data_IF_243138390232
#
_entry.id   IF_243138390232
#
_cell.length_a   1.000
_cell.length_b   1.000
_cell.length_c   1.000
_cell.angle_alpha   90.00
_cell.angle_beta   90.00
_cell.angle_gamma   90.00
#
_symmetry.space_group_name_H-M   'P 1'
#
loop_
_entity.id
_entity.type
_entity.pdbx_description
1 polymer ?
#
# COMPACT_ATOMS: atom_id res chain seq x y z
N UNK A 1 -0.71 13.89 -5.71
CA UNK A 1 -1.36 14.39 -5.10
C UNK A 1 -1.11 14.42 -3.69
N UNK A 2 -0.75 13.40 -3.25
CA UNK A 2 -1.05 12.46 -2.09
C UNK A 2 0.62 13.28 -1.07
N UNK A 3 1.91 12.63 -1.70
CA UNK A 3 3.22 13.75 -0.88
C UNK A 3 3.19 14.79 -0.77
N UNK A 4 2.79 15.76 -1.88
CA UNK A 4 3.03 16.91 -1.82
C UNK A 4 1.94 18.03 -0.59
N UNK A 5 0.68 17.59 -0.80
CA UNK A 5 -0.50 17.89 0.17
C UNK A 5 -0.11 17.59 1.81
N UNK A 6 0.74 16.78 1.98
CA UNK A 6 0.86 16.50 3.73
C UNK A 6 2.15 17.41 4.32
N UNK A 7 2.67 18.26 3.14
CA UNK A 7 3.69 19.00 3.78
C UNK A 7 2.93 20.35 4.15
N UNK A 8 2.06 20.73 4.33
CA UNK A 8 2.02 22.09 4.37
C UNK A 8 0.79 22.29 5.83
N UNK A 9 1.34 23.07 6.70
CA UNK A 9 1.16 23.56 8.00
C UNK A 9 -0.02 23.41 8.74
N UNK A 10 -1.22 22.50 8.49
CA UNK A 10 -2.34 22.46 9.14
C UNK A 10 -2.33 20.68 9.50
N UNK A 11 -3.51 20.86 10.64
CA UNK A 11 -3.88 19.50 10.72
C UNK A 11 -4.31 18.30 9.88
N UNK A 12 -4.22 17.52 10.02
CA UNK A 12 -5.00 16.01 9.07
C UNK A 12 -4.88 14.84 10.02
N UNK A 13 -6.51 14.33 9.13
CA UNK A 13 -7.26 13.40 9.35
C UNK A 13 -6.83 11.91 8.89
N UNK A 14 -6.80 10.81 9.70
CA UNK A 14 -6.33 9.39 8.76
C UNK A 14 -7.66 8.81 8.76
N UNK A 15 -8.18 8.71 7.66
CA UNK A 15 -9.89 8.16 7.61
C UNK A 15 -9.43 6.37 7.05
N UNK A 16 -10.17 5.60 7.84
CA UNK A 16 -10.00 4.09 7.02
C UNK A 16 -10.91 4.39 5.09
N UNK A 17 -10.40 3.67 4.69
CA UNK A 17 -10.52 3.90 3.23
C UNK A 17 -11.50 3.65 3.11
N UNK A 18 -12.57 2.11 3.54
CA UNK A 18 -13.16 1.14 3.31
C UNK A 18 -14.49 2.10 3.32
N UNK A 19 -14.42 2.56 4.68
CA UNK A 19 -16.21 2.85 5.64
C UNK A 19 -15.99 4.64 5.48
N UNK A 20 -14.85 5.55 6.01
CA UNK A 20 -14.61 6.15 6.24
C UNK A 20 -14.55 6.78 7.74
N UNK A 21 -14.25 6.16 8.65
CA UNK A 21 -13.82 6.05 9.65
C UNK A 21 -13.24 6.62 10.39
N UNK A 22 -12.83 7.52 11.19
CA UNK A 22 -11.85 8.31 11.50
C UNK A 22 -10.89 7.21 12.51
N UNK A 23 -9.90 7.20 12.22
CA UNK A 23 -8.45 7.05 12.77
C UNK A 23 -7.71 7.57 13.66
N UNK A 24 -7.22 8.52 12.69
CA UNK A 24 -6.65 9.72 14.01
C UNK A 24 -6.94 10.91 13.43
N UNK A 25 -7.43 11.57 14.57
CA UNK A 25 -8.08 13.28 14.56
C UNK A 25 -7.20 13.71 14.58
N UNK A 26 -7.36 15.22 13.99
CA UNK A 26 -6.55 16.51 14.20
C UNK A 26 -4.84 16.49 14.04
N UNK A 27 -4.34 15.04 13.86
CA UNK A 27 -3.06 15.02 14.04
C UNK A 27 -2.00 15.92 13.40
N UNK A 28 -1.20 17.23 14.26
CA UNK A 28 -0.48 17.85 13.47
C UNK A 28 1.06 17.15 12.90
N UNK A 29 1.19 16.43 11.84
CA UNK A 29 2.65 16.33 10.92
C UNK A 29 3.47 17.42 10.72
N UNK A 30 4.74 17.39 11.87
CA UNK A 30 5.47 18.23 12.12
C UNK A 30 6.95 17.77 11.03
N UNK A 31 7.10 16.85 10.76
CA UNK A 31 8.06 15.52 9.70
C UNK A 31 6.97 14.63 8.96
N UNK A 32 7.78 14.63 7.75
CA UNK A 32 6.86 13.84 6.99
C UNK A 32 8.27 13.15 5.95
N UNK A 33 9.08 12.47 6.25
CA UNK A 33 10.61 11.35 6.07
C UNK A 33 10.03 10.04 5.09
N UNK A 34 10.57 9.90 3.88
CA UNK A 34 10.75 8.64 3.25
C UNK A 34 11.91 8.08 4.24
N UNK A 35 11.01 6.68 3.90
CA UNK A 35 12.10 5.92 5.10
C UNK A 35 13.09 5.09 3.55
N UNK A 36 14.16 4.93 4.46
CA UNK A 36 15.09 3.75 3.60
C UNK A 36 14.13 2.52 3.09
N UNK A 37 14.48 2.95 1.53
CA UNK A 37 13.29 1.01 0.95
C UNK A 37 13.97 -0.09 1.66
N UNK A 38 13.17 -1.20 1.50
CA UNK A 38 12.97 -2.37 2.25
C UNK A 38 14.71 -2.82 2.22
N UNK A 39 14.97 -3.12 1.12
CA UNK A 39 16.17 -3.69 0.99
C UNK A 39 17.48 -2.78 1.25
N UNK A 40 17.27 -1.68 1.85
CA UNK A 40 18.60 -1.01 2.33
C UNK A 40 19.34 -2.39 3.33
N UNK A 41 18.11 -3.01 4.25
CA UNK A 41 19.21 -3.22 5.43
C UNK A 41 20.31 -4.68 4.59
N UNK A 42 19.55 -5.62 3.59
CA UNK A 42 20.19 -6.23 2.60
C UNK A 42 21.44 -5.66 1.98
N UNK A 43 21.60 -4.45 1.54
CA UNK A 43 22.72 -3.75 0.91
C UNK A 43 23.47 -3.12 1.69
N UNK A 44 23.22 -3.44 3.05
CA UNK A 44 24.02 -2.53 4.60
C UNK A 44 25.18 -3.48 4.25
N UNK A 45 24.92 -5.13 4.50
CA UNK A 45 25.33 -5.94 4.72
C UNK A 45 26.53 -5.81 3.71
N UNK A 46 26.62 -6.01 2.52
CA UNK A 46 26.92 -5.61 1.32
C UNK A 46 28.27 -5.29 0.96
N UNK A 47 27.72 -3.42 1.23
CA UNK A 47 28.17 -2.00 0.55
C UNK A 47 28.73 -1.54 2.02
N UNK A 48 28.56 -1.68 3.34
CA UNK A 48 29.24 -1.14 4.29
C UNK A 48 30.45 -1.95 4.79
N UNK A 49 31.58 -0.67 5.00
CA UNK A 49 33.25 -1.37 5.18
C UNK A 49 33.16 -1.34 6.63
N UNK A 50 31.53 -1.08 7.52
CA UNK A 50 31.78 -1.37 9.19
C UNK A 50 30.22 -1.75 9.52
N UNK A 51 30.12 -2.45 10.49
CA UNK A 51 28.68 -3.27 11.22
C UNK A 51 28.05 -1.81 10.77
N UNK A 52 26.59 -2.27 10.54
CA UNK A 52 24.98 -1.89 9.83
C UNK A 52 25.33 -0.72 11.42
N UNK A 53 25.11 0.85 11.28
CA UNK A 53 24.88 2.01 12.43
C UNK A 53 23.62 1.59 12.56
N UNK A 54 22.92 1.15 11.98
CA UNK A 54 21.32 1.58 12.02
C UNK A 54 20.83 -0.19 12.94
N UNK A 55 21.78 -1.34 12.60
CA UNK A 55 21.48 -2.45 13.09
C UNK A 55 20.57 -2.96 14.72
N UNK A 56 21.17 -2.01 15.54
CA UNK A 56 20.49 -1.80 16.85
C UNK A 56 19.69 -0.73 17.52
N UNK A 57 19.10 0.02 16.32
CA UNK A 57 18.63 1.57 16.33
C UNK A 57 16.99 1.27 15.15
N UNK A 58 15.89 1.34 15.58
CA UNK A 58 14.51 1.12 15.48
C UNK A 58 14.56 2.48 15.01
N UNK A 59 13.96 2.61 13.60
CA UNK A 59 13.49 3.90 13.36
C UNK A 59 11.85 4.09 13.44
N UNK A 60 11.54 4.50 14.64
CA UNK A 60 10.56 4.33 14.97
C UNK A 60 9.91 6.19 15.45
N UNK A 61 8.82 6.35 14.58
CA UNK A 61 8.17 7.73 14.56
C UNK A 61 8.08 8.75 16.08
N UNK A 62 8.37 9.79 15.92
CA UNK A 62 8.03 10.68 17.12
C UNK A 62 6.48 10.88 16.99
N UNK A 63 5.71 11.28 18.36
CA UNK A 63 4.72 11.59 18.11
C UNK A 63 4.06 12.55 16.45
N UNK A 64 4.43 13.54 16.28
CA UNK A 64 4.15 14.07 15.27
C UNK A 64 5.32 14.17 13.78
N UNK A 65 5.39 12.89 14.10
CA UNK A 65 6.23 12.21 12.56
C UNK A 65 5.59 11.59 12.01
N UNK A 66 5.68 11.44 10.63
CA UNK A 66 5.14 10.30 9.64
C UNK A 66 6.66 9.93 8.46
N UNK A 67 6.81 8.92 8.76
CA UNK A 67 7.85 7.83 8.01
C UNK A 67 7.02 7.20 7.06
N UNK A 68 7.57 7.61 5.44
CA UNK A 68 7.00 7.02 4.47
C UNK A 68 7.49 5.89 3.47
N UNK A 69 7.04 4.64 3.91
CA UNK A 69 7.83 3.52 2.82
C UNK A 69 6.91 3.44 1.60
N UNK A 70 7.43 2.07 1.14
CA UNK A 70 7.13 2.15 -0.29
C UNK A 70 5.61 1.86 -0.54
N UNK A 71 4.91 1.04 0.39
CA UNK A 71 3.63 0.93 0.65
C UNK A 71 2.88 1.12 1.50
N UNK A 72 3.77 1.70 2.92
CA UNK A 72 2.99 1.92 4.11
C UNK A 72 3.20 3.42 4.79
N UNK A 73 2.80 3.19 5.74
CA UNK A 73 2.98 4.51 6.77
C UNK A 73 3.44 4.20 8.02
N UNK A 74 4.38 4.77 8.42
CA UNK A 74 5.11 4.37 9.86
C UNK A 74 4.38 5.92 10.87
N UNK A 75 3.71 5.61 11.72
CA UNK A 75 3.29 6.65 12.15
C UNK A 75 3.20 6.30 14.04
N UNK A 76 3.54 7.44 14.90
CA UNK A 76 3.36 7.29 16.59
C UNK A 76 1.74 6.85 17.08
N UNK A 77 1.71 5.74 16.84
CA UNK A 77 0.16 5.75 17.28
C UNK A 77 0.00 4.57 18.40
N UNK A 78 -0.82 5.07 19.12
CA UNK A 78 -1.37 3.73 20.20
C UNK A 78 -2.19 3.41 19.69
N UNK A 79 -2.19 1.81 19.62
CA UNK A 79 -3.68 0.74 19.28
C UNK A 79 -4.44 0.32 21.15
N UNK A 80 -3.58 0.57 21.80
CA UNK A 80 -4.01 -0.03 23.22
C UNK A 80 -4.91 1.20 23.72
N UNK A 81 -5.16 2.26 23.48
CA UNK A 81 -6.86 2.55 23.91
C UNK A 81 -7.80 2.14 23.02
N UNK A 82 -7.61 1.03 22.50
CA UNK A 82 -8.57 -0.02 21.64
C UNK A 82 -9.26 -1.50 22.03
N UNK A 83 -8.36 -1.50 22.95
CA UNK A 83 -9.21 -2.86 24.22
C UNK A 83 -9.20 -2.88 25.42
N UNK A 84 -10.11 -3.65 26.13
CA UNK A 84 -10.56 -3.12 27.76
C UNK A 84 -9.14 -3.85 28.45
N UNK A 85 -8.73 -3.02 29.50
CA UNK A 85 -7.47 -3.41 30.29
C UNK A 85 -8.35 -4.82 30.68
N UNK A 86 -7.73 -6.24 30.41
CA UNK A 86 -7.48 -7.75 31.45
C UNK A 86 -6.87 -6.19 33.08
N UNK A 87 -8.21 -7.25 33.80
CA UNK A 87 -8.24 -6.60 35.25
C UNK A 87 -6.64 -6.90 35.81
N UNK A 88 -6.41 -5.78 36.66
CA UNK A 88 -4.68 -6.09 37.21
C UNK A 88 -5.11 -7.01 38.56
N UNK A 89 -4.23 -8.55 37.97
CA UNK A 89 -4.44 -9.68 39.05
C UNK A 89 -2.59 -9.37 39.42
N UNK A 90 -2.39 -9.25 40.80
CA UNK A 90 -1.86 -8.96 41.74
C UNK A 90 -0.44 -9.30 41.24
N UNK A 91 0.78 -8.41 41.93
CA UNK A 91 1.73 -8.41 41.86
C UNK A 91 2.16 -9.92 42.67
N UNK A 92 3.26 -10.67 41.87
CA UNK A 92 4.26 -11.12 42.77
C UNK A 92 5.87 -11.27 42.56
N UNK A 93 6.26 -10.89 43.48
CA UNK A 93 8.02 -10.96 43.15
C UNK A 93 8.75 -12.10 43.16
N UNK A 94 9.24 -12.51 42.05
CA UNK A 94 10.14 -13.65 42.26
C UNK A 94 11.69 -13.05 40.89
N UNK A 95 12.86 -12.77 40.84
CA UNK A 95 13.77 -12.93 40.18
C UNK A 95 14.58 -14.64 40.18
N UNK A 96 14.39 -15.50 39.19
CA UNK A 96 15.35 -15.93 38.89
C UNK A 96 15.56 -16.07 37.06
N UNK A 97 17.11 -16.69 36.79
CA UNK A 97 17.95 -16.68 35.61
C UNK A 97 17.53 -18.19 35.18
N UNK A 98 17.32 -17.90 33.40
CA UNK A 98 18.21 -18.73 32.89
C UNK A 98 17.06 -19.01 31.14
N UNK A 99 18.42 -19.24 30.26
CA UNK A 99 17.86 -19.44 28.87
C UNK A 99 16.75 -20.25 28.47
N UNK A 100 15.91 -19.74 27.82
CA UNK A 100 14.93 -20.29 27.06
C UNK A 100 14.01 -19.38 25.68
N UNK A 101 14.36 -19.13 24.84
CA UNK A 101 13.17 -18.60 24.28
C UNK A 101 12.11 -18.38 23.93
N UNK A 102 11.44 -18.84 24.75
CA UNK A 102 9.63 -19.23 24.75
C UNK A 102 9.02 -18.28 23.64
N UNK A 103 9.29 -18.17 22.49
CA UNK A 103 7.95 -17.52 21.98
C UNK A 103 6.65 -17.02 22.29
N UNK A 104 6.69 -16.32 23.22
CA UNK A 104 5.32 -15.71 23.92
C UNK A 104 4.50 -15.49 22.52
N UNK A 105 2.83 -16.01 22.86
CA UNK A 105 2.17 -15.12 21.71
C UNK A 105 2.21 -14.21 21.23
N UNK A 106 2.52 -14.18 20.42
CA UNK A 106 2.72 -12.89 19.22
C UNK A 106 1.96 -11.70 19.25
N UNK A 107 1.68 -10.78 20.79
CA UNK A 107 0.59 -10.24 20.82
C UNK A 107 -0.25 -9.83 19.63
N UNK A 108 -1.48 -9.54 19.22
CA UNK A 108 -2.04 -9.09 17.85
C UNK A 108 -1.81 -8.20 17.28
N UNK A 109 -1.04 -8.57 16.63
CA UNK A 109 0.00 -7.14 15.43
C UNK A 109 -0.99 -6.76 14.60
N UNK A 110 -2.40 -7.03 14.93
CA UNK A 110 -3.21 -6.31 13.62
C UNK A 110 -3.70 -4.93 13.63
N UNK A 111 -4.23 -4.14 13.21
CA UNK A 111 -4.72 -3.09 13.16
C UNK A 111 -6.05 -2.94 12.48
N UNK A 112 -7.04 -2.73 13.24
CA UNK A 112 -8.14 -3.34 12.65
C UNK A 112 -9.54 -1.94 12.32
N UNK A 113 -9.84 -1.80 11.35
CA UNK A 113 -11.27 -0.94 11.72
C UNK A 113 -12.20 -0.96 12.82
N UNK A 114 -12.58 -0.27 13.64
CA UNK A 114 -13.58 -0.07 14.07
C UNK A 114 -14.83 -0.33 13.91
N UNK A 115 -15.25 0.60 12.67
CA UNK A 115 -16.62 0.15 11.66
C UNK A 115 -16.34 -1.20 10.72
N UNK A 116 -16.07 -1.15 10.16
CA UNK A 116 -16.12 -2.18 9.36
C UNK A 116 -15.14 -3.20 9.13
N UNK A 117 -14.35 -3.38 10.21
CA UNK A 117 -13.46 -4.86 10.50
C UNK A 117 -12.30 -4.99 9.70
N UNK A 118 -12.26 -3.88 8.63
CA UNK A 118 -11.07 -4.34 7.60
C UNK A 118 -9.84 -3.88 8.36
N UNK A 119 -8.82 -4.77 7.92
CA UNK A 119 -7.27 -4.83 8.60
C UNK A 119 -6.56 -3.60 7.54
N UNK A 120 -5.99 -2.32 8.78
CA UNK A 120 -5.83 -1.24 8.24
C UNK A 120 -4.30 -1.24 8.16
N UNK A 121 -3.60 -1.89 9.00
CA UNK A 121 -2.07 -2.44 9.29
C UNK A 121 -1.59 -2.94 10.29
N UNK A 122 -1.02 -2.74 11.04
CA UNK A 122 -0.04 -3.47 11.83
C UNK A 122 0.89 -2.78 12.58
N UNK A 123 0.86 -3.27 14.21
CA UNK A 123 1.28 -2.68 15.23
C UNK A 123 3.12 -3.41 15.44
N UNK A 124 3.59 -2.52 15.09
CA UNK A 124 4.92 -2.53 15.20
C UNK A 124 5.97 -2.93 16.25
N UNK A 125 5.28 -1.06 17.28
CA UNK A 125 5.66 -1.41 18.73
C UNK A 125 4.65 -0.82 19.74
N UNK A 126 4.81 -0.77 21.01
CA UNK A 126 3.73 -0.15 21.52
C UNK A 126 3.39 1.46 21.40
N UNK A 127 4.01 1.94 20.78
CA UNK A 127 3.70 3.92 20.13
C UNK A 127 3.66 3.66 18.52
N UNK A 128 4.46 2.32 17.79
CA UNK A 128 4.33 2.68 16.17
C UNK A 128 3.33 1.72 15.74
N UNK A 129 2.66 2.45 14.59
CA UNK A 129 1.74 1.64 14.11
C UNK A 129 2.39 1.95 12.63
N UNK A 130 2.34 0.71 11.71
CA UNK A 130 2.17 0.51 10.25
C UNK A 130 0.98 0.98 9.99
N UNK A 131 0.87 1.39 8.47
CA UNK A 131 -0.79 1.41 8.22
C UNK A 131 -0.38 1.26 6.54
N UNK A 132 -0.97 0.69 5.70
CA UNK A 132 -1.23 0.16 4.87
C UNK A 132 -1.93 1.99 3.66
N UNK A 133 -1.09 2.36 3.06
CA UNK A 133 -1.41 3.27 2.07
C UNK A 133 -2.34 2.70 1.28
N UNK A 134 -2.50 1.95 0.51
CA UNK A 134 -4.03 1.31 0.00
C UNK A 134 -5.23 1.10 1.22
N UNK A 135 -5.61 1.18 2.45
CA UNK A 135 -6.35 1.18 3.13
C UNK A 135 -6.54 2.42 3.89
N UNK A 136 -5.61 3.06 3.93
CA UNK A 136 -6.10 4.66 4.84
C UNK A 136 -6.11 6.04 3.54
N UNK A 137 -6.82 6.70 3.84
CA UNK A 137 -7.07 8.14 3.03
C UNK A 137 -6.17 9.01 4.23
N UNK A 138 -5.07 9.91 4.08
CA UNK A 138 -4.59 10.91 4.78
C UNK A 138 -5.48 12.59 3.87
N UNK A 139 -6.15 13.26 5.03
CA UNK A 139 -6.73 14.37 4.22
C UNK A 139 -6.44 15.62 5.11
N UNK A 140 -6.22 16.83 4.92
CA UNK A 140 -6.25 18.07 5.94
C UNK A 140 -7.81 18.38 6.39
N UNK A 141 -7.28 18.64 7.75
CA UNK A 141 -8.84 18.24 8.49
C UNK A 141 -10.15 19.21 8.88
N UNK A 142 -9.84 20.39 7.82
CA UNK A 142 -10.29 21.52 7.57
C UNK A 142 -10.94 21.15 6.15
N UNK A 143 -10.91 20.37 5.10
CA UNK A 143 -11.27 19.65 4.19
C UNK A 143 -12.09 18.80 3.83
N UNK A 144 -14.08 19.07 3.39
CA UNK A 144 -14.92 18.41 3.21
C UNK A 144 -13.97 17.39 1.62
N UNK A 145 -13.76 15.90 2.63
CA UNK A 145 -13.60 15.64 1.21
C UNK A 145 -14.74 14.57 0.65
N UNK A 146 -15.48 13.79 -0.83
CA UNK A 146 -15.80 12.63 -0.80
C UNK A 146 -14.69 11.73 -1.06
N UNK A 147 -15.70 10.44 -0.07
CA UNK A 147 -14.16 9.21 -0.10
C UNK A 147 -15.12 8.82 -1.85
N UNK A 148 -13.76 8.71 -2.37
CA UNK A 148 -13.33 8.18 -3.97
C UNK A 148 -13.74 6.62 -3.73
N UNK A 149 -14.69 5.71 -5.29
CA UNK A 149 -14.50 4.53 -5.25
C UNK A 149 -13.14 3.90 -4.93
N UNK A 150 -13.29 2.45 -3.62
CA UNK A 150 -12.40 1.66 -3.81
C UNK A 150 -11.47 1.63 -5.23
N UNK A 151 -11.70 0.89 -5.95
CA UNK A 151 -11.33 0.42 -7.41
C UNK A 151 -10.22 1.68 -7.60
N UNK A 152 -11.03 3.16 -7.66
CA UNK A 152 -10.60 4.45 -8.03
C UNK A 152 -9.14 4.44 -7.39
N UNK A 153 -9.39 4.35 -5.76
CA UNK A 153 -8.37 4.79 -4.93
C UNK A 153 -6.98 3.56 -4.68
N UNK A 154 -7.50 2.18 -5.07
CA UNK A 154 -6.39 1.45 -4.81
C UNK A 154 -5.14 2.05 -6.54
N UNK A 155 -6.44 1.85 -7.41
CA UNK A 155 -5.32 2.51 -8.84
C UNK A 155 -4.77 3.87 -8.50
N UNK A 156 -4.82 4.67 -8.09
CA UNK A 156 -4.54 6.48 -7.99
C UNK A 156 -3.31 5.68 -6.96
N UNK A 157 -3.18 5.12 -5.75
CA UNK A 157 -1.95 4.70 -5.01
C UNK A 157 -1.18 3.95 -5.80
N UNK A 158 -1.46 2.98 -6.29
CA UNK A 158 -0.31 1.73 -6.68
C UNK A 158 -0.24 2.86 -8.06
N UNK A 159 -0.89 4.04 -8.83
CA UNK A 159 0.12 4.40 -10.01
C UNK A 159 1.02 5.31 -9.49
N UNK A 160 0.75 6.27 -8.46
CA UNK A 160 1.60 6.89 -7.58
C UNK A 160 2.83 6.48 -7.24
N UNK A 161 2.77 5.15 -6.43
CA UNK A 161 3.85 4.45 -5.80
C UNK A 161 4.66 4.35 -7.31
N UNK A 162 4.58 3.65 -8.11
CA UNK A 162 5.03 2.73 -9.60
C UNK A 162 5.47 4.33 -9.99
N UNK A 163 5.07 5.36 -10.58
CA UNK A 163 5.87 6.48 -10.45
C UNK A 163 7.14 7.32 -9.85
N UNK A 164 6.34 7.72 -8.37
CA UNK A 164 7.92 7.66 -7.18
C UNK A 164 8.94 7.26 -7.46
N UNK A 165 8.44 5.28 -7.32
CA UNK A 165 9.46 4.47 -7.32
C UNK A 165 9.90 4.04 -8.72
N UNK A 166 9.66 4.71 -9.41
CA UNK A 166 10.68 4.47 -10.98
C UNK A 166 11.30 5.97 -10.82
N UNK A 167 10.87 7.34 -10.87
CA UNK A 167 11.85 8.32 -11.09
C UNK A 167 12.92 8.04 -9.85
N UNK A 168 12.34 8.09 -8.61
CA UNK A 168 13.70 7.66 -7.65
C UNK A 168 14.82 6.83 -7.77
N UNK A 169 14.33 5.33 -8.65
CA UNK A 169 15.15 4.02 -8.65
C UNK A 169 15.52 3.92 -10.08
N UNK A 170 15.48 4.65 -11.08
CA UNK A 170 15.59 3.78 -11.97
C UNK A 170 15.19 2.84 -12.17
N UNK A 171 14.05 2.10 -11.84
CA UNK A 171 12.95 1.03 -11.59
C UNK A 171 11.80 0.99 -13.00
N UNK A 172 11.15 0.25 -13.54
CA UNK A 172 9.98 0.07 -14.05
C UNK A 172 9.56 -1.06 -14.24
N UNK A 173 9.89 -1.99 -13.39
CA UNK A 173 10.24 -3.29 -13.46
C UNK A 173 9.34 -4.07 -11.86
N UNK A 174 8.64 -4.04 -11.75
CA UNK A 174 7.50 -4.13 -10.30
C UNK A 174 6.93 -5.76 -9.92
N UNK A 175 7.24 -6.02 -9.21
CA UNK A 175 6.48 -7.78 -8.55
C UNK A 175 5.47 -7.01 -7.47
N UNK A 176 4.27 -7.39 -7.84
CA UNK A 176 3.41 -7.50 -6.48
C UNK A 176 3.31 -8.41 -5.82
N UNK A 177 3.55 -8.22 -4.51
CA UNK A 177 4.13 -9.14 -3.41
C UNK A 177 2.87 -9.25 -2.59
N UNK A 178 2.31 -9.98 -1.91
CA UNK A 178 1.37 -10.09 -0.57
C UNK A 178 2.08 -10.58 0.56
N UNK A 179 1.50 -9.92 1.78
CA UNK A 179 2.45 -10.66 3.15
C UNK A 179 2.21 -11.89 3.36
N UNK A 180 1.76 -12.65 2.53
CA UNK A 180 2.29 -13.78 2.49
C UNK A 180 3.30 -14.56 1.92
N UNK A 181 4.14 -13.39 1.59
CA UNK A 181 5.45 -13.42 0.81
C UNK A 181 5.22 -14.27 -0.39
N UNK A 182 4.02 -14.11 -1.29
CA UNK A 182 3.68 -14.90 -2.67
C UNK A 182 3.77 -13.71 -3.57
N UNK A 183 4.14 -13.56 -4.86
CA UNK A 183 4.22 -12.98 -6.06
C UNK A 183 2.07 -13.22 -6.53
N UNK A 184 1.87 -12.32 -6.73
CA UNK A 184 0.53 -11.83 -7.37
C UNK A 184 0.70 -11.49 -8.96
N UNK A 185 1.41 -10.56 -8.74
CA UNK A 185 1.49 -9.91 -10.45
C UNK A 185 3.31 -9.01 -10.74
N UNK A 186 3.13 -9.80 -12.07
CA UNK A 186 4.26 -8.78 -12.56
C UNK A 186 3.96 -7.78 -13.04
N UNK A 187 4.54 -6.77 -13.12
CA UNK A 187 4.02 -4.93 -13.53
C UNK A 187 5.38 -4.55 -13.95
N UNK A 188 5.04 -4.00 -15.10
CA UNK A 188 6.39 -3.32 -15.99
C UNK A 188 5.77 -2.14 -16.41
N UNK A 189 6.05 -0.82 -16.09
CA UNK A 189 5.58 0.53 -15.86
C UNK A 189 6.37 0.89 -17.25
N UNK A 190 5.12 1.00 -18.49
CA UNK A 190 5.78 1.67 -19.94
C UNK A 190 5.41 3.33 -19.96
N UNK A 191 4.75 4.11 -19.37
CA UNK A 191 4.44 5.22 -19.75
C UNK A 191 3.46 5.83 -18.22
N UNK A 192 3.83 6.73 -17.82
CA UNK A 192 3.81 7.92 -16.67
C UNK A 192 2.42 8.96 -17.08
N UNK A 193 2.79 9.22 -18.47
CA UNK A 193 2.04 10.32 -18.96
C UNK A 193 1.07 10.25 -19.64
N UNK A 194 0.42 9.04 -19.54
CA UNK A 194 -0.76 9.00 -20.77
C UNK A 194 -1.78 9.32 -20.44
N UNK A 195 -2.63 10.01 -21.18
CA UNK A 195 -3.91 10.68 -21.15
C UNK A 195 -5.19 9.91 -21.55
N UNK A 196 -6.19 9.24 -20.82
CA UNK A 196 -6.91 8.10 -21.18
C UNK A 196 -8.44 8.99 -21.39
N UNK A 197 -9.22 8.53 -22.65
CA UNK A 197 -10.09 9.18 -22.84
C UNK A 197 -11.45 7.95 -22.92
N UNK A 198 -12.40 8.26 -22.14
CA UNK A 198 -13.16 7.00 -21.92
C UNK A 198 -14.57 7.63 -22.65
N UNK A 199 -15.27 6.97 -24.11
CA UNK A 199 -15.97 7.43 -24.79
C UNK A 199 -16.78 7.08 -24.49
N UNK A 200 -18.53 7.52 -23.96
CA UNK A 200 -19.73 7.31 -23.37
C UNK A 200 -20.85 6.12 -24.20
N UNK A 201 -20.04 5.12 -24.15
CA UNK A 201 -20.56 3.81 -24.94
C UNK A 201 -21.28 3.37 -24.00
N UNK A 202 -22.51 2.93 -24.48
CA UNK A 202 -23.50 2.66 -23.34
C UNK A 202 -23.12 0.93 -22.37
N UNK A 203 -22.37 1.47 -21.39
CA UNK A 203 -21.96 0.92 -19.91
C UNK A 203 -23.29 0.33 -19.83
N UNK A 204 -23.08 -1.38 -20.03
CA UNK A 204 -23.96 -2.41 -19.29
C UNK A 204 -22.85 -2.85 -18.21
N UNK A 205 -23.33 -1.68 -17.01
CA UNK A 205 -22.40 -2.29 -15.35
C UNK A 205 -22.61 -3.30 -14.96
N UNK A 206 -21.47 -3.96 -15.31
CA UNK A 206 -21.98 -5.39 -14.20
C UNK A 206 -21.69 -5.19 -13.37
N UNK A 207 -22.81 -5.36 -13.02
CA UNK A 207 -23.03 -5.43 -11.51
C UNK A 207 -22.49 -6.72 -10.21
N UNK A 208 -21.59 -7.46 -10.75
CA UNK A 208 -21.57 -8.67 -10.33
C UNK A 208 -20.37 -8.05 -8.86
N UNK A 209 -19.86 -7.44 -8.70
CA UNK A 209 -18.67 -6.76 -8.17
C UNK A 209 -19.01 -5.65 -7.48
N UNK A 210 -19.47 -5.46 -6.40
CA UNK A 210 -19.62 -4.25 -5.61
C UNK A 210 -18.07 -3.80 -5.33
N UNK A 211 -17.23 -3.88 -5.41
CA UNK A 211 -15.65 -3.20 -5.12
C UNK A 211 -15.29 -2.95 -5.98
N UNK A 212 -15.56 -3.08 -6.94
CA UNK A 212 -15.43 -2.59 -8.98
C UNK A 212 -16.83 -1.18 -9.16
N UNK A 213 -17.38 -1.19 -8.33
CA UNK A 213 -18.78 0.18 -8.72
C UNK A 213 -18.08 1.15 -8.73
N UNK A 214 -18.29 1.95 -9.85
CA UNK A 214 -18.27 3.25 -10.19
C UNK A 214 -19.64 4.23 -9.81
N UNK A 215 -19.48 4.50 -8.68
CA UNK A 215 -20.74 5.62 -8.59
C UNK A 215 -20.79 7.03 -9.35
N UNK A 216 -20.10 6.44 -10.66
CA UNK A 216 -19.82 8.40 -11.16
C UNK A 216 -20.94 9.08 -11.47
N UNK A 217 -21.65 9.73 -11.90
CA UNK A 217 -22.76 9.88 -12.61
C UNK A 217 -22.30 10.22 -14.09
N UNK A 218 -23.21 9.62 -14.62
CA UNK A 218 -22.85 9.17 -16.04
C UNK A 218 -23.68 10.63 -17.01
N UNK A 219 -22.52 11.45 -17.19
CA UNK A 219 -22.59 12.99 -17.18
C UNK A 219 -21.31 13.58 -17.62
N UNK A 220 -20.48 12.84 -18.40
CA UNK A 220 -19.45 13.79 -19.28
C UNK A 220 -18.30 12.47 -19.95
N UNK A 221 -17.53 12.93 -21.07
CA UNK A 221 -17.06 12.18 -21.42
C UNK A 221 -15.88 12.87 -20.86
N UNK A 222 -14.62 11.74 -19.94
CA UNK A 222 -14.04 12.45 -18.88
C UNK A 222 -12.77 11.71 -19.06
N UNK A 223 -12.02 12.68 -19.37
CA UNK A 223 -10.06 12.68 -19.76
C UNK A 223 -9.72 12.22 -18.48
N UNK A 224 -8.82 11.21 -18.23
CA UNK A 224 -8.22 10.92 -16.98
C UNK A 224 -6.60 10.80 -16.87
N UNK A 225 -5.94 11.24 -16.55
CA UNK A 225 -4.70 10.95 -16.41
C UNK A 225 -4.13 9.37 -16.00
N UNK A 226 -3.56 8.71 -16.61
CA UNK A 226 -3.16 7.17 -16.44
C UNK A 226 -1.54 6.80 -16.64
N UNK A 227 -1.28 5.69 -15.81
CA UNK A 227 -0.45 5.48 -15.87
C UNK A 227 -0.53 4.19 -16.76
N UNK A 228 0.49 3.99 -17.93
CA UNK A 228 0.28 2.54 -19.43
C UNK A 228 1.23 1.19 -18.40
N UNK A 229 0.47 0.50 -18.15
CA UNK A 229 1.27 -0.81 -17.20
C UNK A 229 1.08 -2.18 -18.30
N UNK A 230 2.34 -2.70 -18.39
CA UNK A 230 2.04 -4.27 -19.00
C UNK A 230 2.02 -5.11 -17.96
N UNK A 231 0.87 -6.07 -17.76
CA UNK A 231 1.02 -6.95 -16.12
C UNK A 231 0.83 -8.54 -16.74
N UNK A 232 1.53 -9.21 -15.77
CA UNK A 232 1.35 -11.01 -16.32
C UNK A 232 0.83 -11.37 -14.03
N UNK A 233 -0.79 -12.09 -14.48
CA UNK A 233 -0.84 -12.80 -13.17
C UNK A 233 0.05 -13.86 -12.69
N UNK A 234 0.74 -13.86 -11.56
CA UNK A 234 0.99 -14.92 -10.93
C UNK A 234 0.44 -15.93 -10.40
N UNK A 235 -1.12 -15.91 -10.48
CA UNK A 235 -1.71 -16.81 -9.40
C UNK A 235 -1.86 -17.99 -9.37
N UNK A 236 -1.61 -19.35 -9.20
CA UNK A 236 -1.47 -20.60 -9.29
C UNK A 236 -0.66 -20.95 -10.14
N UNK A 237 0.75 -20.37 -9.70
CA UNK A 237 1.61 -21.04 -10.15
C UNK A 237 1.87 -20.36 -11.66
N UNK A 238 0.79 -19.49 -12.44
CA UNK A 238 1.07 -19.19 -13.46
C UNK A 238 2.53 -18.56 -13.84
N UNK A 239 2.90 -18.69 -14.53
CA UNK A 239 4.28 -18.22 -15.59
C UNK A 239 5.60 -18.68 -13.95
N UNK A 240 5.18 -19.47 -13.32
CA UNK A 240 6.22 -19.47 -12.24
C UNK A 240 7.26 -19.24 -12.90
N UNK A 241 7.81 -19.62 -14.27
CA UNK A 241 9.61 -19.80 -14.71
C UNK A 241 10.02 -18.29 -14.61
N UNK A 242 8.63 -17.35 -15.52
CA UNK A 242 9.30 -15.88 -15.42
C UNK A 242 9.07 -15.10 -14.24
N UNK A 243 8.63 -15.68 -13.07
CA UNK A 243 8.49 -14.85 -11.63
C UNK A 243 9.70 -15.09 -10.92
N UNK A 244 9.93 -16.21 -11.36
CA UNK A 244 11.30 -16.94 -10.57
C UNK A 244 12.42 -16.14 -11.48
N UNK A 245 12.65 -16.04 -12.68
CA UNK A 245 13.55 -15.12 -13.47
C UNK A 245 13.53 -13.55 -12.78
N UNK A 246 12.57 -13.29 -12.64
CA UNK A 246 12.11 -12.10 -12.19
C UNK A 246 12.72 -11.78 -10.46
N UNK A 247 12.52 -12.64 -9.72
CA UNK A 247 13.29 -12.47 -8.30
C UNK A 247 14.78 -12.80 -8.33
N UNK A 248 15.26 -13.49 -9.27
CA UNK A 248 16.35 -12.68 -9.64
C UNK A 248 17.33 -11.95 -9.71
N UNK A 249 16.42 -11.12 -10.57
CA UNK A 249 16.63 -10.07 -11.29
C UNK A 249 16.86 -8.55 -10.16
N UNK A 250 18.14 -7.67 -10.32
CA UNK A 250 18.39 -7.05 -9.14
C UNK A 250 17.48 -5.27 -10.01
N UNK A 251 16.88 -5.43 -10.61
CA UNK A 251 16.56 -4.32 -11.71
C UNK A 251 15.20 -4.19 -10.99
N UNK A 252 14.36 -5.08 -10.37
CA UNK A 252 12.88 -5.31 -10.22
C UNK A 252 12.87 -5.00 -8.34
N UNK A 253 12.07 -4.17 -8.81
CA UNK A 253 11.34 -3.74 -6.92
C UNK A 253 9.94 -4.31 -6.75
N UNK A 254 10.23 -4.72 -5.03
CA UNK A 254 9.21 -5.84 -4.95
C UNK A 254 8.08 -4.62 -4.09
N UNK A 255 7.18 -4.36 -4.67
CA UNK A 255 5.76 -3.67 -3.86
C UNK A 255 4.79 -4.89 -2.79
N UNK A 256 5.01 -4.71 -2.02
CA UNK A 256 4.63 -5.41 -0.70
C UNK A 256 2.84 -4.91 0.11
N UNK A 257 2.08 -5.73 -0.41
CA UNK A 257 0.52 -5.08 -0.44
C UNK A 257 -0.37 -6.27 0.57
N UNK A 258 -1.38 -5.64 0.98
CA UNK A 258 -2.27 -6.43 1.30
C UNK A 258 -2.73 -7.55 0.66
N UNK A 259 -3.06 -9.17 0.65
CA UNK A 259 -2.96 -10.12 -0.30
C UNK A 259 -4.47 -9.77 -1.16
N UNK A 260 -5.52 -8.90 -0.37
CA UNK A 260 -6.49 -9.08 -0.73
C UNK A 260 -6.52 -7.89 -1.53
N UNK A 261 -6.20 -6.81 -1.39
CA UNK A 261 -5.42 -5.83 -2.21
C UNK A 261 -4.90 -6.04 -3.60
N UNK A 262 -3.85 -7.00 -3.62
CA UNK A 262 -2.56 -8.11 -4.86
C UNK A 262 -3.83 -8.34 -5.55
N UNK A 263 -5.06 -9.10 -4.86
CA UNK A 263 -6.11 -9.66 -5.84
C UNK A 263 -7.08 -8.81 -6.60
N UNK A 264 -7.54 -8.04 -5.78
CA UNK A 264 -8.17 -6.66 -5.78
C UNK A 264 -7.71 -5.87 -7.06
N UNK A 265 -6.09 -5.58 -6.95
CA UNK A 265 -5.46 -5.00 -8.14
C UNK A 265 -5.46 -5.47 -9.38
N UNK A 266 -5.39 -6.96 -9.04
CA UNK A 266 -5.47 -8.39 -10.83
C UNK A 266 -6.70 -7.66 -11.48
N UNK A 267 -7.82 -7.91 -10.68
CA UNK A 267 -9.52 -7.83 -10.93
C UNK A 267 -9.17 -6.72 -11.73
N UNK A 268 -9.12 -5.48 -11.48
CA UNK A 268 -8.94 -4.05 -11.89
C UNK A 268 -8.32 -4.21 -13.38
N UNK A 269 -6.69 -4.55 -13.12
CA UNK A 269 -5.80 -4.51 -14.41
C UNK A 269 -6.67 -5.12 -15.46
N UNK A 270 -7.72 -6.49 -15.11
CA UNK A 270 -8.30 -7.47 -16.00
C UNK A 270 -9.15 -6.51 -16.34
N UNK A 271 -10.40 -5.86 -15.24
CA UNK A 271 -11.17 -5.23 -15.75
C UNK A 271 -10.94 -3.94 -17.26
N UNK A 272 -9.33 -3.11 -16.91
CA UNK A 272 -9.01 -2.20 -17.62
C UNK A 272 -8.48 -2.43 -18.52
N UNK A 273 -8.20 -3.80 -18.55
CA UNK A 273 -7.23 -4.63 -19.50
C UNK A 273 -9.18 -4.51 -20.89
N UNK A 274 -9.94 -5.18 -20.33
CA UNK A 274 -11.28 -5.73 -21.02
C UNK A 274 -12.15 -4.18 -21.78
N UNK A 275 -11.96 -3.55 -21.52
CA UNK A 275 -11.69 -1.69 -22.16
C UNK A 275 -11.50 -1.48 -23.37
N UNK A 276 -10.21 -2.28 -23.59
CA UNK A 276 -9.32 -2.03 -24.73
C UNK A 276 -9.53 -2.50 -26.05
N UNK A 277 -9.60 -2.24 -26.69
CA UNK A 277 -9.85 -2.93 -28.20
C UNK A 277 -8.76 -4.04 -28.13
N UNK A 278 -9.83 -5.60 -28.73
CA UNK A 278 -8.63 -7.02 -28.57
C UNK A 278 -7.27 -6.68 -29.14
N UNK A 279 -7.32 -6.17 -30.91
CA UNK A 279 -5.86 -6.10 -30.72
C UNK A 279 -4.78 -5.22 -29.97
N UNK A 280 -4.93 -4.52 -28.75
CA UNK A 280 -4.58 -3.71 -28.12
C UNK A 280 -3.84 -4.27 -26.40
N UNK A 281 -5.14 -5.38 -26.11
CA UNK A 281 -4.67 -5.79 -25.11
C UNK A 281 -3.73 -7.16 -24.78
N UNK A 282 -2.84 -7.18 -25.49
CA UNK A 282 -1.44 -7.80 -25.11
C UNK A 282 -0.35 -7.51 -26.18
N UNK A 283 0.67 -7.11 -25.11
CA UNK A 283 2.60 -6.89 -26.20
C UNK A 283 3.38 -7.89 -25.39
N UNK A 284 3.62 -8.84 -26.44
CA UNK A 284 4.91 -9.69 -25.88
C UNK A 284 4.58 -10.39 -24.81
N UNK A 285 3.49 -11.41 -25.14
CA UNK A 285 2.74 -12.32 -24.21
C UNK A 285 2.30 -11.16 -22.82
N UNK A 286 2.52 -10.31 -22.37
CA UNK A 286 2.48 -9.61 -21.42
C UNK A 286 0.56 -8.73 -21.53
N UNK A 287 -0.19 -8.55 -20.73
CA UNK A 287 -1.22 -8.20 -20.93
C UNK A 287 -0.87 -6.29 -20.64
N UNK A 288 -2.11 -5.99 -21.42
CA UNK A 288 -1.59 -4.19 -21.47
C UNK A 288 -2.63 -3.81 -20.52
N UNK A 289 -2.97 -2.60 -19.53
CA UNK A 289 -3.64 -2.22 -18.95
C UNK A 289 -3.21 -0.83 -18.35
N UNK A 290 -4.25 0.40 -18.16
CA UNK A 290 -4.00 1.59 -17.75
C UNK A 290 -4.61 1.41 -16.06
N UNK A 291 -3.65 2.20 -15.55
CA UNK A 291 -4.05 2.29 -14.16
C UNK A 291 -4.60 4.18 -14.01
N UNK A 292 -5.62 4.22 -12.98
CA UNK A 292 -6.31 6.20 -13.18
C UNK A 292 -5.15 6.79 -11.51
N UNK A 293 -4.93 8.10 -12.38
CA UNK A 293 -3.73 8.42 -11.39
C UNK A 293 -4.81 8.96 -10.45
#
# INVERSE_FOLDING_TARGET
MFNQSLQAQGCCTFYCQSCGEVIIKDRKLLRVLPLPSENWGALVEEWCCHPDPFANKPLHPQENDCFIGDSFFLVNFRSDLWQPRPELAPVETQCSSENHLKLKPKANTKVICKRCKVMLGETMSSETTKFYMTEIIIQPSERKFSIIPRSQFVQSVIAQCLVELSAARSTFRFTIQGHDGKVYILLWLLNSDSLVIESLGSSKSIKKFPLLEDNLKADSCSAWNAVKVLYQPCIKNRNAELCSAWESDISIHSLTLPSATCLELLLILSKNNATLPPSLRSMNSFQVAFLKM
#
